data_IF_900422277571
#
_entry.id   IF_900422277571
#
_cell.length_a   1.000
_cell.length_b   1.000
_cell.length_c   1.000
_cell.angle_alpha   90.00
_cell.angle_beta   90.00
_cell.angle_gamma   90.00
#
_symmetry.space_group_name_H-M   'P 1'
#
loop_
_entity.id
_entity.type
_entity.pdbx_description
1 polymer ?
#
# COMPACT_ATOMS: atom_id res chain seq x y z
N UNK A 1 8.48 -42.78 24.50
CA UNK A 1 6.96 -42.05 23.58
C UNK A 1 6.84 -40.72 23.95
N UNK A 2 6.75 -40.85 25.37
CA UNK A 2 6.26 -39.81 26.51
C UNK A 2 7.15 -38.41 26.51
N UNK A 3 8.59 -38.12 26.02
CA UNK A 3 9.30 -36.86 26.27
C UNK A 3 9.11 -35.63 24.89
N UNK A 4 8.68 -36.44 23.87
CA UNK A 4 9.58 -35.65 22.47
C UNK A 4 7.71 -34.88 22.35
N UNK A 5 6.80 -36.02 22.88
CA UNK A 5 5.02 -35.02 22.79
C UNK A 5 5.03 -34.06 23.64
N UNK A 6 5.91 -34.14 24.77
CA UNK A 6 5.61 -33.12 26.01
C UNK A 6 6.37 -31.51 25.54
N UNK A 7 7.31 -31.78 24.97
CA UNK A 7 8.27 -30.99 24.64
C UNK A 7 8.01 -29.97 23.22
N UNK A 8 7.42 -30.92 22.05
CA UNK A 8 6.75 -30.11 20.76
C UNK A 8 6.05 -29.18 21.58
N UNK A 9 5.21 -29.20 22.11
CA UNK A 9 4.06 -27.76 22.73
C UNK A 9 4.93 -27.23 23.82
N UNK A 10 6.21 -27.28 24.09
CA UNK A 10 6.85 -26.06 24.45
C UNK A 10 6.30 -24.38 23.62
N UNK A 11 5.69 -23.89 24.77
CA UNK A 11 5.42 -22.25 24.34
C UNK A 11 7.58 -21.49 24.25
N UNK A 12 7.54 -21.21 22.94
CA UNK A 12 8.67 -20.19 22.95
C UNK A 12 7.98 -18.54 22.86
N UNK A 13 8.32 -17.70 23.91
CA UNK A 13 8.21 -16.42 24.11
C UNK A 13 9.25 -15.90 23.12
N UNK A 14 8.37 -14.70 22.20
CA UNK A 14 9.17 -14.21 21.05
C UNK A 14 9.65 -12.85 21.84
N UNK A 15 11.07 -12.97 21.43
CA UNK A 15 11.59 -11.40 21.56
C UNK A 15 12.07 -10.60 20.59
N UNK A 16 12.62 -9.42 20.63
CA UNK A 16 13.24 -8.90 19.56
C UNK A 16 14.79 -9.38 19.56
N UNK A 17 15.50 -9.01 18.51
CA UNK A 17 16.41 -9.26 18.41
C UNK A 17 17.62 -8.55 19.34
N UNK A 18 18.55 -8.78 19.63
CA UNK A 18 19.57 -8.40 20.01
C UNK A 18 20.61 -7.26 19.66
N UNK A 19 20.80 -6.19 19.18
CA UNK A 19 21.15 -5.23 18.36
C UNK A 19 22.90 -5.88 17.34
N UNK A 20 23.66 -6.45 18.12
CA UNK A 20 24.56 -7.02 17.17
C UNK A 20 23.70 -8.23 16.48
N UNK A 21 22.59 -8.80 16.18
CA UNK A 21 21.81 -9.70 15.21
C UNK A 21 20.80 -9.12 13.82
N UNK A 22 20.70 -7.68 14.34
CA UNK A 22 19.92 -7.16 13.48
C UNK A 22 20.60 -7.27 12.10
N UNK A 23 19.48 -7.55 11.16
CA UNK A 23 20.10 -7.35 9.61
C UNK A 23 21.43 -8.92 9.57
N UNK A 24 21.00 -9.60 10.17
CA UNK A 24 22.38 -11.26 9.68
C UNK A 24 21.25 -12.16 10.11
N UNK A 25 20.20 -12.19 9.40
CA UNK A 25 19.43 -13.62 9.65
C UNK A 25 19.49 -14.46 10.92
N UNK A 26 19.84 -13.83 11.96
CA UNK A 26 20.27 -15.26 13.09
C UNK A 26 18.85 -15.03 13.77
N UNK A 27 18.35 -16.39 14.53
CA UNK A 27 17.60 -16.69 14.98
C UNK A 27 18.25 -17.46 16.52
N UNK A 28 18.34 -16.66 17.51
CA UNK A 28 18.50 -17.38 18.64
C UNK A 28 17.42 -18.06 19.40
N UNK A 29 18.28 -19.60 20.20
CA UNK A 29 17.64 -20.49 20.35
C UNK A 29 18.07 -20.91 21.64
N UNK A 30 17.20 -21.26 22.78
CA UNK A 30 17.74 -22.40 23.54
C UNK A 30 18.05 -23.18 23.22
N UNK A 31 19.35 -23.79 24.11
CA UNK A 31 19.85 -25.29 23.97
C UNK A 31 18.89 -26.14 23.83
N UNK A 32 18.24 -26.53 24.62
CA UNK A 32 17.09 -27.61 24.92
C UNK A 32 16.15 -27.55 23.63
N UNK A 33 15.90 -26.46 22.88
CA UNK A 33 14.84 -26.06 21.97
C UNK A 33 15.79 -26.43 20.51
N UNK A 34 17.54 -26.56 20.44
CA UNK A 34 18.12 -26.55 19.06
C UNK A 34 18.38 -28.03 18.95
N UNK A 35 18.35 -28.72 20.27
CA UNK A 35 18.20 -30.29 20.56
C UNK A 35 17.32 -31.36 20.32
N UNK A 36 16.08 -30.36 20.27
CA UNK A 36 14.72 -31.03 20.46
C UNK A 36 14.48 -30.69 18.48
N UNK A 37 14.93 -29.73 17.82
CA UNK A 37 14.70 -29.73 16.84
C UNK A 37 15.67 -30.20 16.02
N UNK A 38 17.05 -30.92 16.31
CA UNK A 38 18.01 -31.55 15.84
C UNK A 38 18.77 -30.40 15.08
N UNK A 39 18.53 -28.99 15.38
CA UNK A 39 19.51 -28.17 14.37
C UNK A 39 20.99 -27.58 14.53
N UNK A 40 21.58 -28.11 13.25
CA UNK A 40 23.17 -27.89 13.51
C UNK A 40 23.31 -26.14 13.74
N UNK A 41 24.06 -25.69 14.18
CA UNK A 41 24.58 -24.10 14.09
C UNK A 41 24.57 -23.71 12.87
N UNK A 42 23.85 -22.38 12.83
CA UNK A 42 23.66 -22.10 11.55
C UNK A 42 22.89 -22.60 10.12
N UNK A 43 21.82 -24.21 10.56
CA UNK A 43 21.31 -24.35 10.05
C UNK A 43 20.48 -23.88 9.78
N UNK A 44 19.21 -23.41 8.23
CA UNK A 44 18.10 -23.02 7.80
C UNK A 44 17.23 -23.13 8.31
N UNK A 45 16.30 -22.11 9.07
CA UNK A 45 15.14 -22.49 9.75
C UNK A 45 14.14 -21.78 9.05
N UNK A 46 13.05 -22.36 9.18
CA UNK A 46 11.63 -21.99 8.76
C UNK A 46 10.88 -21.60 10.09
N UNK A 47 9.82 -20.10 10.01
CA UNK A 47 9.00 -19.90 11.18
C UNK A 47 8.02 -19.31 10.83
N UNK A 48 6.82 -20.07 11.24
CA UNK A 48 5.56 -20.20 10.94
C UNK A 48 5.18 -19.17 11.82
N UNK A 49 4.64 -17.76 11.26
CA UNK A 49 4.08 -16.80 11.93
C UNK A 49 2.31 -16.37 12.02
N UNK A 50 1.45 -15.98 12.49
CA UNK A 50 -0.09 -15.80 12.53
C UNK A 50 -0.13 -15.05 10.67
N UNK A 51 0.80 -14.01 10.89
CA UNK A 51 0.62 -12.97 9.34
C UNK A 51 1.83 -13.56 8.60
N UNK A 52 2.78 -14.56 8.07
CA UNK A 52 3.45 -14.92 7.21
C UNK A 52 4.27 -15.92 8.29
N UNK A 53 5.31 -15.90 6.98
CA UNK A 53 6.77 -16.34 7.61
C UNK A 53 8.14 -16.24 7.62
N UNK A 54 8.94 -16.50 8.05
CA UNK A 54 10.30 -15.81 8.32
C UNK A 54 11.36 -17.11 8.25
N UNK A 55 12.38 -17.09 7.71
CA UNK A 55 13.74 -17.47 7.68
C UNK A 55 14.41 -17.11 8.00
N UNK A 56 14.69 -17.79 8.95
CA UNK A 56 16.43 -17.28 10.26
C UNK A 56 17.32 -18.39 9.70
N UNK A 57 18.63 -18.10 10.57
CA UNK A 57 19.87 -19.10 10.67
C UNK A 57 19.58 -19.76 12.25
N UNK A 58 19.63 -20.92 12.63
CA UNK A 58 19.61 -21.30 14.15
C UNK A 58 20.82 -21.29 14.79
N UNK A 59 20.87 -20.40 16.00
CA UNK A 59 21.73 -20.28 16.66
C UNK A 59 21.61 -20.10 17.99
N UNK A 60 22.81 -20.18 18.96
CA UNK A 60 22.33 -20.23 20.37
C UNK A 60 22.27 -19.27 20.75
N UNK A 61 21.18 -18.80 22.49
CA UNK A 61 21.59 -17.68 22.54
C UNK A 61 22.55 -17.84 23.44
N UNK A 62 23.22 -16.61 23.71
CA UNK A 62 24.20 -15.78 24.45
C UNK A 62 24.12 -16.23 26.30
N UNK A 63 22.68 -16.20 26.53
CA UNK A 63 22.30 -16.54 27.94
C UNK A 63 21.94 -17.82 28.57
N UNK A 64 21.76 -18.56 27.37
CA UNK A 64 21.57 -19.95 27.08
C UNK A 64 20.36 -20.23 27.99
N UNK A 65 19.55 -19.34 28.19
CA UNK A 65 18.17 -19.59 28.58
C UNK A 65 17.05 -20.13 27.49
N UNK A 66 16.19 -21.32 27.81
CA UNK A 66 15.10 -21.97 27.23
C UNK A 66 13.94 -21.37 27.39
N UNK A 67 12.92 -21.80 26.41
CA UNK A 67 11.81 -20.69 26.24
C UNK A 67 11.71 -19.57 25.84
N UNK A 68 12.53 -19.10 25.50
CA UNK A 68 12.80 -17.90 24.58
C UNK A 68 13.30 -17.69 23.30
N UNK A 69 12.61 -17.06 22.07
CA UNK A 69 13.06 -17.18 20.63
C UNK A 69 13.30 -15.67 20.33
N UNK A 70 14.56 -15.65 19.61
CA UNK A 70 14.74 -14.14 19.30
C UNK A 70 15.04 -13.93 17.95
N UNK A 71 14.14 -13.80 16.71
CA UNK A 71 14.10 -13.84 15.44
C UNK A 71 14.58 -12.61 14.53
N UNK A 72 15.51 -12.11 14.07
CA UNK A 72 15.61 -11.13 13.30
C UNK A 72 14.95 -11.40 11.31
N UNK A 73 14.47 -11.12 11.41
CA UNK A 73 13.13 -10.11 10.91
C UNK A 73 13.61 -9.72 8.91
N UNK A 74 15.22 -10.41 8.75
CA UNK A 74 15.67 -9.38 7.60
C UNK A 74 15.23 -10.66 6.37
N UNK A 75 14.69 -11.52 6.15
CA UNK A 75 14.04 -12.21 5.45
C UNK A 75 12.52 -13.30 5.80
N UNK A 76 11.47 -12.59 5.15
CA UNK A 76 10.12 -12.69 6.10
C UNK A 76 9.23 -12.24 4.48
N UNK A 77 7.88 -13.36 4.23
CA UNK A 77 6.98 -13.00 3.41
C UNK A 77 6.42 -11.50 3.92
N UNK A 78 6.20 -11.07 2.88
CA UNK A 78 5.59 -9.46 2.36
C UNK A 78 4.39 -9.39 3.73
N UNK A 79 4.37 -8.74 4.64
CA UNK A 79 3.22 -8.19 5.20
C UNK A 79 3.69 -8.20 7.10
N UNK A 80 4.02 -8.97 7.49
CA UNK A 80 4.99 -9.43 8.66
C UNK A 80 5.75 -8.23 9.02
N UNK A 81 5.59 -7.89 10.26
CA UNK A 81 6.20 -6.55 10.87
C UNK A 81 6.47 -6.97 12.25
N UNK A 82 8.05 -6.16 12.90
CA UNK A 82 8.10 -5.70 14.02
C UNK A 82 7.20 -6.04 15.08
N UNK A 83 5.62 -5.17 14.54
CA UNK A 83 4.77 -4.92 15.91
C UNK A 83 4.51 -6.58 15.77
N UNK A 84 4.34 -7.05 14.85
CA UNK A 84 3.40 -8.45 15.33
C UNK A 84 4.39 -9.76 15.69
N UNK A 85 5.70 -9.49 15.84
CA UNK A 85 6.27 -10.53 17.00
C UNK A 85 6.42 -9.80 18.64
N UNK A 86 5.87 -8.31 19.09
CA UNK A 86 5.26 -8.11 20.32
C UNK A 86 4.57 -9.24 20.91
N UNK A 87 4.74 -10.04 22.08
CA UNK A 87 4.02 -10.39 23.02
C UNK A 87 3.20 -11.92 22.10
N UNK A 88 4.09 -12.32 21.32
CA UNK A 88 3.74 -13.53 20.77
C UNK A 88 4.17 -14.96 21.42
N UNK A 89 3.57 -15.89 21.78
CA UNK A 89 4.12 -17.12 22.21
C UNK A 89 4.10 -17.96 20.38
N UNK A 90 5.06 -19.02 20.30
CA UNK A 90 4.96 -19.84 19.17
C UNK A 90 5.10 -21.27 19.91
N UNK A 91 5.00 -22.47 19.37
CA UNK A 91 5.31 -23.78 19.64
C UNK A 91 6.36 -24.16 18.95
N UNK A 92 7.51 -25.02 19.13
CA UNK A 92 8.23 -25.82 18.69
C UNK A 92 7.66 -26.48 17.25
N UNK A 93 6.43 -27.01 17.32
CA UNK A 93 6.21 -27.34 16.61
C UNK A 93 5.80 -26.36 14.31
N UNK A 94 5.94 -25.09 15.37
CA UNK A 94 5.99 -23.87 13.75
C UNK A 94 7.29 -23.59 13.67
N UNK A 95 8.70 -24.16 14.01
CA UNK A 95 9.50 -24.36 13.78
C UNK A 95 9.80 -25.41 13.05
N UNK A 96 10.61 -24.99 11.54
CA UNK A 96 10.55 -26.23 10.37
C UNK A 96 12.35 -25.93 10.32
N UNK A 97 12.67 -27.17 10.19
CA UNK A 97 14.25 -27.14 9.35
C UNK A 97 13.83 -27.38 8.07
N UNK A 98 14.58 -26.65 7.61
CA UNK A 98 15.02 -26.35 5.79
C UNK A 98 16.24 -27.20 5.71
N UNK A 99 16.03 -28.36 4.30
CA UNK A 99 17.36 -27.82 3.63
C UNK A 99 17.63 -27.06 2.99
N UNK A 100 18.90 -26.97 2.37
CA UNK A 100 18.81 -25.82 1.55
C UNK A 100 20.00 -26.14 -0.11
N UNK A 101 19.99 -25.29 -1.26
CA UNK A 101 20.44 -25.88 -2.02
C UNK A 101 21.11 -24.16 -2.74
N UNK A 102 22.56 -24.36 -3.05
CA UNK A 102 22.86 -23.29 -3.61
C UNK A 102 22.60 -22.71 -5.08
N UNK A 103 21.84 -21.41 -5.48
CA UNK A 103 21.03 -20.98 -6.00
C UNK A 103 21.92 -20.72 -7.26
N UNK A 104 22.11 -20.76 -8.75
CA UNK A 104 22.55 -20.01 -9.78
C UNK A 104 22.18 -19.37 -10.81
N UNK A 105 20.88 -19.07 -9.80
CA UNK A 105 19.97 -17.42 -10.84
C UNK A 105 19.41 -17.69 -9.64
N UNK A 106 18.55 -16.08 -9.69
CA UNK A 106 17.87 -15.23 -8.84
C UNK A 106 17.70 -14.25 -9.29
N UNK A 107 16.25 -13.91 -9.98
CA UNK A 107 15.32 -12.77 -10.18
C UNK A 107 14.86 -11.79 -8.82
N UNK A 108 15.66 -10.79 -8.94
CA UNK A 108 14.88 -9.67 -7.76
C UNK A 108 14.35 -8.43 -8.26
N UNK A 109 13.16 -8.23 -7.15
CA UNK A 109 12.61 -6.50 -7.19
C UNK A 109 12.96 -5.86 -5.93
N UNK A 110 13.62 -4.48 -6.53
CA UNK A 110 13.89 -3.76 -5.56
C UNK A 110 13.32 -2.28 -5.26
N UNK A 111 13.66 -2.52 -4.42
CA UNK A 111 12.83 -1.63 -3.58
C UNK A 111 13.96 -0.65 -2.58
N UNK A 112 13.69 0.80 -3.21
CA UNK A 112 14.52 2.02 -2.75
C UNK A 112 13.95 3.03 -1.72
N UNK A 113 14.60 3.72 -1.04
CA UNK A 113 14.00 4.57 0.13
C UNK A 113 13.46 5.84 -0.91
N UNK A 114 14.13 6.37 -2.36
CA UNK A 114 13.53 7.61 -2.70
C UNK A 114 13.97 7.26 -3.91
N UNK A 115 12.73 7.81 -4.69
CA UNK A 115 13.46 7.96 -6.42
C UNK A 115 14.58 9.07 -6.71
N UNK A 116 15.06 10.43 -5.65
CA UNK A 116 16.26 10.67 -6.31
C UNK A 116 17.85 9.84 -6.36
N UNK A 117 17.64 8.96 -5.49
CA UNK A 117 18.55 7.76 -5.27
C UNK A 117 18.72 6.69 -6.53
N UNK A 118 17.35 6.51 -6.75
CA UNK A 118 16.87 5.69 -8.29
C UNK A 118 18.16 6.60 -9.29
N UNK A 119 17.35 7.57 -9.67
CA UNK A 119 18.11 8.85 -11.00
C UNK A 119 19.56 8.63 -10.44
N UNK A 120 19.96 8.87 -9.56
CA UNK A 120 21.61 8.72 -8.92
C UNK A 120 22.34 7.51 -8.85
N UNK A 121 21.92 6.58 -8.68
CA UNK A 121 22.75 5.35 -8.64
C UNK A 121 22.25 4.47 -10.36
N UNK A 122 23.67 3.99 -11.08
CA UNK A 122 23.74 3.61 -12.17
C UNK A 122 23.43 1.94 -11.67
N UNK A 123 22.98 1.26 -12.76
CA UNK A 123 22.21 0.12 -12.52
C UNK A 123 23.24 -1.09 -12.31
N UNK A 124 24.31 -0.80 -12.80
CA UNK A 124 25.74 -1.74 -12.35
C UNK A 124 26.36 -1.79 -11.02
N UNK A 125 26.40 -0.56 -10.50
CA UNK A 125 26.79 -0.12 -8.99
C UNK A 125 25.37 -0.56 -7.98
N UNK A 126 23.78 -0.69 -8.67
CA UNK A 126 22.71 -1.18 -7.80
C UNK A 126 23.11 -2.41 -7.78
N UNK A 127 23.56 -3.34 -9.05
CA UNK A 127 23.66 -4.84 -9.03
C UNK A 127 24.86 -5.46 -8.10
N UNK A 128 25.90 -4.43 -8.18
CA UNK A 128 27.00 -5.19 -7.20
C UNK A 128 26.57 -4.79 -5.40
N UNK A 129 25.87 -3.45 -5.32
CA UNK A 129 25.51 -3.38 -3.88
C UNK A 129 24.37 -4.63 -3.47
N UNK A 130 23.41 -5.21 -4.45
CA UNK A 130 22.53 -6.30 -3.88
C UNK A 130 23.49 -7.59 -3.67
N UNK A 131 24.40 -7.86 -4.47
CA UNK A 131 25.45 -9.04 -4.60
C UNK A 131 26.01 -9.01 -3.50
N UNK A 132 26.22 -7.62 -2.60
CA UNK A 132 26.70 -7.91 -1.29
C UNK A 132 25.99 -7.86 -0.11
N UNK A 133 24.43 -7.81 -0.47
CA UNK A 133 23.75 -7.67 0.46
C UNK A 133 23.01 -8.79 0.72
N UNK A 134 23.22 -9.53 -0.37
CA UNK A 134 22.52 -11.07 -0.63
C UNK A 134 23.49 -12.51 -0.27
N UNK A 135 24.47 -11.88 0.06
CA UNK A 135 26.00 -12.58 0.19
C UNK A 135 25.71 -13.72 1.07
N UNK A 136 25.53 -14.73 1.11
CA UNK A 136 25.32 -15.92 1.49
C UNK A 136 24.03 -15.91 2.86
N UNK A 137 22.93 -15.23 2.39
CA UNK A 137 21.29 -15.02 2.85
C UNK A 137 20.68 -16.41 2.55
N UNK A 138 20.14 -16.92 2.94
CA UNK A 138 19.05 -17.78 2.66
C UNK A 138 17.37 -17.05 2.37
N UNK A 139 17.28 -17.62 0.82
CA UNK A 139 15.88 -17.55 1.04
C UNK A 139 15.27 -17.87 0.01
N UNK A 140 14.07 -17.79 -0.31
CA UNK A 140 12.87 -18.50 -0.60
C UNK A 140 12.14 -17.84 -1.87
N UNK A 141 11.13 -18.31 -2.56
CA UNK A 141 10.21 -17.59 -3.09
C UNK A 141 9.20 -16.85 -2.96
N UNK A 142 9.20 -15.53 -3.26
CA UNK A 142 8.06 -14.47 -2.66
C UNK A 142 8.59 -14.14 -1.55
N UNK A 143 9.79 -14.02 -0.75
CA UNK A 143 10.70 -13.58 0.22
C UNK A 143 10.92 -12.01 -0.02
N UNK A 144 10.68 -11.15 1.20
CA UNK A 144 11.17 -9.95 0.84
C UNK A 144 12.79 -9.53 1.83
N UNK A 145 13.51 -9.82 1.81
CA UNK A 145 15.19 -9.27 2.79
C UNK A 145 14.62 -7.96 2.73
N UNK A 146 14.91 -7.66 4.16
CA UNK A 146 14.65 -6.31 4.58
C UNK A 146 16.00 -5.93 4.79
N UNK A 147 16.71 -5.20 4.55
CA UNK A 147 17.94 -4.10 4.93
C UNK A 147 17.61 -3.14 5.51
N UNK A 148 19.10 -2.79 6.37
CA UNK A 148 18.97 -1.91 7.50
C UNK A 148 19.42 -0.60 6.47
N UNK A 149 18.53 0.59 6.04
CA UNK A 149 18.91 1.76 5.27
C UNK A 149 20.08 2.50 6.13
N UNK A 150 21.17 1.97 5.49
CA UNK A 150 22.49 3.41 6.12
C UNK A 150 22.50 4.52 5.07
N UNK A 151 23.12 5.66 5.47
CA UNK A 151 23.46 6.83 4.29
C UNK A 151 24.10 6.73 2.84
N UNK A 152 24.57 4.97 3.06
CA UNK A 152 25.60 4.77 1.78
C UNK A 152 24.43 3.53 1.14
N UNK A 153 23.38 3.07 1.89
CA UNK A 153 22.83 2.32 0.98
C UNK A 153 21.59 2.74 1.36
N UNK A 154 20.97 2.72 -0.64
CA UNK A 154 19.57 3.23 -0.69
C UNK A 154 18.88 2.27 -0.62
N UNK A 155 19.05 0.88 -0.83
CA UNK A 155 17.95 -0.50 -0.59
C UNK A 155 17.12 -0.59 0.70
N UNK A 156 16.27 -0.68 0.80
CA UNK A 156 15.28 -0.89 1.87
C UNK A 156 14.56 -2.24 1.90
N UNK A 157 13.81 -2.92 0.75
CA UNK A 157 13.69 -4.32 0.63
C UNK A 157 14.22 -4.67 -0.84
N UNK A 158 14.36 -6.37 -0.60
CA UNK A 158 14.37 -6.92 -2.09
C UNK A 158 13.59 -8.33 -2.23
N UNK A 159 12.71 -7.99 -3.04
CA UNK A 159 11.58 -8.96 -3.01
C UNK A 159 12.39 -10.14 -3.80
N UNK A 160 12.12 -11.59 -3.77
CA UNK A 160 12.50 -12.49 -4.49
C UNK A 160 11.43 -13.09 -5.48
N UNK A 161 11.52 -12.62 -6.58
CA UNK A 161 10.69 -13.06 -7.85
C UNK A 161 10.55 -14.54 -8.11
N UNK A 162 11.52 -14.91 -8.71
CA UNK A 162 12.40 -16.25 -8.82
C UNK A 162 13.81 -16.98 -8.78
N UNK A 163 13.56 -18.18 -8.31
CA UNK A 163 14.67 -18.80 -8.18
C UNK A 163 15.15 -20.35 -8.65
N UNK A 164 16.48 -20.35 -9.33
CA UNK A 164 16.85 -21.97 -10.12
C UNK A 164 18.04 -22.01 -9.37
N UNK A 165 18.09 -23.50 -9.09
CA UNK A 165 17.02 -24.44 -8.66
C UNK A 165 15.46 -23.68 -8.37
N UNK A 166 14.16 -24.02 -8.91
CA UNK A 166 12.90 -23.94 -8.27
C UNK A 166 13.10 -25.04 -6.99
N UNK A 167 12.66 -24.75 -5.69
CA UNK A 167 13.00 -25.77 -4.98
C UNK A 167 11.85 -24.78 -3.31
N UNK A 168 11.39 -25.54 -2.98
CA UNK A 168 9.71 -25.20 -1.69
C UNK A 168 10.83 -24.95 -0.57
N UNK A 169 12.14 -25.09 -0.65
CA UNK A 169 13.27 -24.91 0.30
C UNK A 169 14.14 -24.37 0.68
N UNK A 170 14.62 -23.98 1.51
CA UNK A 170 15.60 -22.63 1.33
C UNK A 170 16.58 -22.51 -0.12
N UNK A 171 16.84 -21.31 -0.17
CA UNK A 171 17.85 -21.24 -1.37
C UNK A 171 19.11 -20.44 -0.87
N UNK A 172 20.64 -20.91 -0.94
CA UNK A 172 21.18 -20.06 -0.90
C UNK A 172 22.11 -19.27 -1.53
N UNK A 173 22.03 -18.07 -1.47
CA UNK A 173 22.88 -17.25 -2.44
C UNK A 173 24.25 -17.10 -1.98
N UNK A 174 24.67 -17.40 -3.48
CA UNK A 174 26.46 -17.82 -3.18
C UNK A 174 27.56 -16.34 -4.19
N UNK A 175 28.71 -15.98 -4.45
CA UNK A 175 28.79 -15.37 -4.56
C UNK A 175 29.07 -15.87 -6.67
N UNK A 176 28.68 -17.00 -6.57
CA UNK A 176 28.83 -17.58 -8.04
C UNK A 176 26.97 -17.19 -8.50
N UNK A 177 26.22 -17.20 -7.62
CA UNK A 177 24.84 -16.77 -8.34
C UNK A 177 24.75 -15.70 -8.97
N UNK A 178 24.28 -15.87 -9.65
CA UNK A 178 23.55 -14.86 -11.06
C UNK A 178 22.53 -13.69 -10.58
N UNK A 179 22.71 -12.83 -9.85
CA UNK A 179 21.38 -11.73 -9.75
C UNK A 179 21.18 -11.08 -10.95
N UNK A 180 19.68 -10.77 -11.31
CA UNK A 180 19.21 -10.08 -12.46
C UNK A 180 18.10 -9.26 -11.42
N UNK A 181 18.25 -7.82 -11.59
CA UNK A 181 16.91 -6.91 -11.17
C UNK A 181 16.26 -6.73 -12.71
N UNK A 182 14.85 -7.52 -12.12
CA UNK A 182 14.02 -7.53 -12.85
C UNK A 182 12.87 -5.85 -12.93
N UNK A 183 13.07 -5.19 -11.79
CA UNK A 183 12.34 -4.11 -11.28
C UNK A 183 13.00 -3.46 -10.59
N UNK A 184 12.52 -2.07 -10.06
CA UNK A 184 13.61 -1.32 -9.84
C UNK A 184 12.14 -0.40 -8.80
N UNK A 185 11.83 -0.55 -7.95
CA UNK A 185 10.39 0.52 -7.40
C UNK A 185 11.05 1.24 -6.35
N UNK A 186 10.46 2.38 -5.97
CA UNK A 186 10.13 3.51 -4.73
C UNK A 186 9.46 2.41 -3.42
N UNK A 187 9.93 2.65 -2.44
CA UNK A 187 9.24 2.63 -1.09
C UNK A 187 8.04 2.81 -1.17
N UNK A 188 7.82 4.16 -1.26
CA UNK A 188 6.32 4.63 -1.48
C UNK A 188 5.44 3.75 -2.63
N UNK A 189 5.78 3.09 -4.44
CA UNK A 189 4.95 2.06 -4.81
C UNK A 189 5.00 0.83 -4.17
N UNK A 190 6.06 0.30 -3.87
CA UNK A 190 6.10 -0.82 -3.01
C UNK A 190 4.66 -0.89 -1.60
N UNK A 191 4.54 -0.28 -0.80
CA UNK A 191 3.77 0.29 0.02
C UNK A 191 2.71 0.18 -0.37
N UNK A 192 1.89 0.83 -1.59
CA UNK A 192 0.88 0.61 -2.17
C UNK A 192 0.24 -0.39 -2.64
N UNK A 193 1.61 -1.01 -3.44
CA UNK A 193 0.82 -2.85 -3.54
C UNK A 193 0.89 -3.82 -2.64
N UNK A 194 1.37 -3.58 -1.71
CA UNK A 194 1.25 -4.65 -0.36
C UNK A 194 -0.27 -4.29 0.01
N UNK A 195 -0.58 -2.78 0.32
CA UNK A 195 -1.78 -2.64 0.90
C UNK A 195 -2.97 -2.84 0.09
N UNK A 196 -2.73 -2.96 -1.33
CA UNK A 196 -4.11 -3.88 -2.07
C UNK A 196 -4.11 -4.83 -1.47
N UNK A 197 -3.93 -5.85 -0.58
CA UNK A 197 -4.57 -6.95 -0.15
C UNK A 197 -5.71 -6.60 0.89
N UNK A 198 -6.33 -5.36 0.94
CA UNK A 198 -7.26 -4.96 2.08
C UNK A 198 -8.50 -4.63 0.94
N UNK A 199 -9.37 -5.30 0.43
CA UNK A 199 -10.54 -5.12 -0.08
C UNK A 199 -10.88 -3.83 0.26
N UNK A 200 -11.24 -2.52 -0.69
CA UNK A 200 -11.81 -1.65 -0.33
C UNK A 200 -13.12 -2.00 -1.53
N UNK A 201 -14.01 -1.93 -1.06
CA UNK A 201 -15.24 -2.57 -1.75
C UNK A 201 -16.33 -1.05 -1.74
N UNK A 202 -16.85 -0.90 -2.96
CA UNK A 202 -17.57 0.05 -3.21
C UNK A 202 -18.88 -0.51 -3.63
N UNK A 203 -20.25 -0.21 -3.13
CA UNK A 203 -21.02 -1.18 -3.45
C UNK A 203 -22.53 0.83 -3.72
N UNK A 204 -22.87 -0.23 -4.76
CA UNK A 204 -24.45 0.40 -5.75
C UNK A 204 -23.53 1.79 -6.31
N UNK A 205 -22.42 1.82 -6.73
CA UNK A 205 -21.46 3.01 -7.63
C UNK A 205 -21.07 2.03 -8.81
N UNK A 206 -21.77 1.05 -9.71
CA UNK A 206 -20.64 0.42 -10.34
C UNK A 206 -20.60 0.93 -11.56
N UNK A 207 -21.80 1.49 -12.04
CA UNK A 207 -21.72 2.67 -13.14
C UNK A 207 -21.23 3.30 -13.29
N UNK A 208 -20.61 4.07 -12.50
CA UNK A 208 -20.16 5.25 -11.88
C UNK A 208 -18.77 4.53 -11.97
N UNK A 209 -18.54 3.84 -11.24
CA UNK A 209 -17.16 2.90 -11.56
C UNK A 209 -16.17 2.64 -12.76
N UNK A 210 -17.56 2.15 -13.65
CA UNK A 210 -17.08 1.53 -14.66
C UNK A 210 -16.41 2.63 -15.84
N UNK A 211 -17.26 3.68 -15.64
CA UNK A 211 -17.11 4.98 -16.42
C UNK A 211 -15.98 5.72 -16.50
N UNK A 212 -15.29 5.95 -14.28
CA UNK A 212 -14.19 6.04 -14.55
C UNK A 212 -12.78 5.47 -14.65
N UNK A 213 -13.06 4.13 -14.13
CA UNK A 213 -12.00 3.72 -14.98
C UNK A 213 -12.41 3.67 -16.51
N UNK A 214 -12.94 3.58 -17.28
CA UNK A 214 -12.96 3.51 -18.46
C UNK A 214 -11.69 5.10 -18.89
N UNK A 215 -12.13 6.02 -18.60
CA UNK A 215 -11.63 7.18 -18.46
C UNK A 215 -10.05 7.10 -18.05
N UNK A 216 -9.91 6.61 -17.13
CA UNK A 216 -8.35 6.44 -16.70
C UNK A 216 -7.38 5.55 -17.21
N UNK A 217 -8.03 4.46 -17.61
CA UNK A 217 -7.72 3.26 -18.60
C UNK A 217 -7.24 3.46 -19.56
N UNK A 218 -7.83 4.24 -20.10
CA UNK A 218 -7.60 4.81 -21.40
C UNK A 218 -6.44 5.33 -22.02
N UNK A 219 -6.30 6.53 -20.93
CA UNK A 219 -5.33 6.90 -21.28
C UNK A 219 -3.68 6.37 -21.19
N UNK A 220 -3.66 5.37 -20.39
CA UNK A 220 -2.77 3.90 -20.11
C UNK A 220 -2.40 3.02 -21.16
N UNK A 221 -3.62 2.43 -21.92
CA UNK A 221 -3.69 1.58 -22.25
C UNK A 221 -3.39 2.03 -24.12
N UNK A 222 -3.69 3.07 -24.23
CA UNK A 222 -3.67 3.45 -25.43
C UNK A 222 -2.97 4.93 -26.30
N UNK A 223 -1.73 5.12 -25.25
CA UNK A 223 -1.11 6.11 -25.65
C UNK A 223 -0.47 6.52 -26.58
N UNK A 224 -0.26 5.52 -27.42
CA UNK A 224 0.09 5.70 -28.91
C UNK A 224 -0.90 5.66 -30.01
N UNK A 225 -2.34 5.67 -29.75
CA UNK A 225 -3.57 5.72 -30.74
C UNK A 225 -4.15 6.98 -30.44
N UNK A 226 -4.24 7.56 -29.28
CA UNK A 226 -4.16 9.05 -29.35
C UNK A 226 -3.31 10.40 -30.12
N UNK A 227 -1.86 10.13 -30.00
CA UNK A 227 -0.78 10.64 -30.58
C UNK A 227 -1.27 10.55 -32.18
N UNK A 228 -1.78 9.63 -32.66
CA UNK A 228 -1.92 9.36 -34.11
C UNK A 228 -3.19 9.91 -34.08
N UNK A 229 -4.26 10.10 -33.57
CA UNK A 229 -5.70 10.64 -34.04
C UNK A 229 -5.57 11.92 -33.62
N UNK A 230 -4.24 12.66 -32.93
CA UNK A 230 -4.36 14.11 -32.83
C UNK A 230 -4.98 14.15 -31.71
N UNK A 231 -5.86 13.17 -31.14
CA UNK A 231 -6.69 13.58 -29.78
C UNK A 231 -5.21 14.10 -28.50
N UNK A 232 -6.18 15.20 -28.21
CA UNK A 232 -5.70 15.20 -26.43
C UNK A 232 -5.83 14.27 -25.55
N UNK A 233 -4.71 13.79 -24.68
CA UNK A 233 -5.51 12.18 -23.91
C UNK A 233 -6.27 13.22 -22.21
N UNK A 234 -7.40 13.17 -21.91
CA UNK A 234 -7.88 13.49 -20.62
C UNK A 234 -6.66 13.82 -19.69
N UNK A 235 -6.48 14.70 -19.12
CA UNK A 235 -5.28 14.69 -18.09
C UNK A 235 -6.26 14.91 -16.56
N UNK A 236 -7.62 15.42 -16.50
CA UNK A 236 -8.37 15.58 -15.36
C UNK A 236 -9.87 14.99 -15.26
N UNK A 237 -9.87 14.70 -14.15
CA UNK A 237 -11.37 14.23 -13.71
C UNK A 237 -11.87 14.81 -12.97
N UNK A 238 -12.74 15.48 -12.26
CA UNK A 238 -13.97 16.39 -11.39
C UNK A 238 -14.58 14.88 -11.23
N UNK A 239 -14.67 14.72 -9.88
CA UNK A 239 -15.30 14.01 -8.93
C UNK A 239 -16.64 15.24 -8.52
N UNK A 240 -17.93 15.39 -8.61
CA UNK A 240 -18.84 16.39 -8.06
C UNK A 240 -20.13 15.00 -6.98
N UNK A 241 -20.31 15.56 -6.24
CA UNK A 241 -21.30 15.30 -5.93
C UNK A 241 -21.68 15.91 -4.75
N UNK A 242 -22.45 15.52 -3.75
CA UNK A 242 -22.70 16.17 -2.04
C UNK A 242 -21.72 15.59 -0.57
N UNK A 243 -21.67 15.84 -0.01
CA UNK A 243 -20.95 15.22 1.24
C UNK A 243 -21.07 13.82 1.34
N UNK A 244 -20.38 13.09 2.20
CA UNK A 244 -20.72 11.65 2.22
C UNK A 244 -21.08 10.41 1.29
N UNK A 245 -20.71 11.00 0.05
CA UNK A 245 -21.48 9.86 -1.04
C UNK A 245 -20.42 8.64 -1.64
N UNK A 246 -18.89 9.23 -0.97
CA UNK A 246 -17.89 8.22 -1.05
C UNK A 246 -17.09 8.44 -2.50
N UNK A 247 -16.99 9.77 -2.37
CA UNK A 247 -15.82 10.26 -3.69
C UNK A 247 -14.35 9.77 -3.43
N UNK A 248 -13.99 9.87 -2.19
CA UNK A 248 -12.76 9.86 -1.77
C UNK A 248 -12.59 8.24 -1.82
N UNK A 249 -13.89 7.48 -1.83
CA UNK A 249 -13.40 6.09 -1.70
C UNK A 249 -13.52 5.11 -2.82
N UNK A 250 -14.61 6.32 -3.80
CA UNK A 250 -14.23 5.90 -5.31
C UNK A 250 -13.08 6.13 -5.68
N UNK A 251 -12.29 7.05 -5.68
CA UNK A 251 -11.08 7.46 -6.33
C UNK A 251 -9.97 6.52 -5.76
N UNK A 252 -9.92 5.55 -4.34
CA UNK A 252 -9.50 4.80 -4.24
C UNK A 252 -9.69 3.35 -4.67
N UNK A 253 -10.85 2.83 -5.11
CA UNK A 253 -11.48 1.90 -5.58
C UNK A 253 -10.87 1.60 -6.78
N UNK A 254 -10.89 2.73 -7.96
CA UNK A 254 -10.88 2.67 -9.37
C UNK A 254 -9.19 3.20 -9.59
N UNK A 255 -8.57 3.25 -8.58
CA UNK A 255 -7.04 3.70 -8.24
C UNK A 255 -6.19 1.88 -8.30
N UNK A 256 -7.42 1.39 -7.33
CA UNK A 256 -6.95 -0.50 -7.00
C UNK A 256 -7.02 -1.06 -8.26
N UNK A 257 -8.21 -1.32 -8.81
CA UNK A 257 -8.75 -1.97 -9.97
C UNK A 257 -7.63 -1.59 -11.82
N UNK A 258 -7.34 -0.05 -11.69
CA UNK A 258 -6.80 -0.20 -12.46
C UNK A 258 -4.79 -0.45 -12.30
N UNK A 259 -4.78 -0.62 -11.20
CA UNK A 259 -3.21 -0.65 -10.55
C UNK A 259 -2.53 0.10 -10.89
N UNK A 260 -3.16 0.85 -10.18
CA UNK A 260 -2.25 2.87 -10.53
C UNK A 260 -2.13 2.95 -8.89
N UNK A 261 -1.11 4.01 -8.69
CA UNK A 261 -0.73 4.41 -7.62
C UNK A 261 -1.41 5.48 -7.37
N UNK A 262 -2.22 5.33 -6.13
CA UNK A 262 -3.07 6.70 -5.79
C UNK A 262 -1.88 7.64 -4.62
N UNK A 263 -2.15 8.70 -5.38
CA UNK A 263 -1.60 9.61 -4.24
C UNK A 263 -2.76 11.06 -4.09
N UNK A 264 -2.73 10.56 -2.97
CA UNK A 264 -4.25 11.28 -2.21
C UNK A 264 -4.00 12.54 -1.63
N UNK A 265 -4.72 13.32 -1.63
CA UNK A 265 -4.53 14.49 -0.96
C UNK A 265 -5.15 16.01 -0.88
N UNK A 266 -5.65 15.99 0.69
CA UNK A 266 -6.57 17.16 0.64
C UNK A 266 -6.40 18.18 0.54
N UNK A 267 -7.53 19.09 -0.34
CA UNK A 267 -7.24 20.59 -0.35
C UNK A 267 -6.78 21.60 1.11
N UNK A 268 -7.26 21.49 1.90
CA UNK A 268 -6.72 22.08 3.19
C UNK A 268 -5.39 21.65 3.68
N UNK A 269 -4.84 21.06 3.04
CA UNK A 269 -3.53 20.48 3.83
C UNK A 269 -2.59 20.89 3.05
N UNK A 270 -2.74 21.66 2.01
CA UNK A 270 -2.00 22.50 1.22
C UNK A 270 -1.62 23.72 1.68
N UNK A 271 -2.59 24.11 2.55
CA UNK A 271 -2.78 25.71 2.83
C UNK A 271 -1.15 25.70 3.81
N UNK A 272 -0.05 26.57 3.62
CA UNK A 272 1.12 26.72 4.56
C UNK A 272 0.43 28.18 5.13
N UNK A 273 1.41 28.41 6.19
CA UNK A 273 1.12 29.18 7.32
C UNK A 273 2.12 30.57 6.60
N UNK A 274 3.34 30.56 5.81
CA UNK A 274 3.83 31.33 4.63
C UNK A 274 3.29 31.90 3.50
N UNK A 275 3.54 33.32 3.38
CA UNK A 275 3.40 33.43 1.37
C UNK A 275 4.48 32.55 0.94
N UNK A 276 3.55 32.15 0.09
CA UNK A 276 4.42 31.35 -1.54
C UNK A 276 4.48 29.48 -0.30
N UNK A 277 4.41 29.77 0.47
CA UNK A 277 4.70 27.97 0.83
C UNK A 277 3.16 27.14 0.23
N UNK A 278 2.26 27.37 -0.05
CA UNK A 278 0.83 26.78 -0.56
C UNK A 278 1.23 26.27 -1.88
N UNK A 279 2.00 26.97 -2.73
CA UNK A 279 2.38 27.89 -4.21
C UNK A 279 3.91 25.90 -4.72
N UNK A 280 4.81 26.19 -3.75
CA UNK A 280 5.82 25.26 -3.48
C UNK A 280 5.25 23.93 -2.73
N UNK A 281 4.16 23.99 -1.80
CA UNK A 281 3.78 22.92 -1.31
C UNK A 281 2.92 22.11 -2.86
N UNK A 282 2.24 22.75 -3.24
CA UNK A 282 1.49 22.24 -4.83
C UNK A 282 2.69 21.53 -6.06
N UNK A 283 3.26 22.71 -6.05
CA UNK A 283 5.09 22.13 -6.62
C UNK A 283 5.23 20.89 -6.76
N UNK A 284 5.64 20.82 -5.17
CA UNK A 284 6.30 19.22 -4.71
C UNK A 284 5.65 18.22 -5.08
N UNK A 285 3.66 18.32 -4.93
CA UNK A 285 3.00 17.41 -4.76
C UNK A 285 3.81 16.79 -6.31
N UNK A 286 3.18 17.70 -7.32
CA UNK A 286 2.64 17.14 -8.48
C UNK A 286 4.60 16.65 -9.15
N UNK A 287 5.06 17.05 -8.96
CA UNK A 287 6.66 16.77 -8.93
C UNK A 287 6.67 15.40 -8.48
N UNK A 288 6.20 15.40 -6.95
CA UNK A 288 6.42 13.76 -6.55
C UNK A 288 5.38 12.61 -7.24
N UNK A 289 4.46 13.51 -7.52
CA UNK A 289 3.71 12.54 -8.54
C UNK A 289 3.53 12.03 -9.73
N UNK A 290 4.37 13.04 -10.59
CA UNK A 290 5.42 12.69 -12.28
C UNK A 290 6.65 11.83 -11.64
N UNK A 291 6.87 11.93 -10.12
CA UNK A 291 8.52 10.79 -9.98
C UNK A 291 7.59 9.56 -10.08
N UNK A 292 6.56 9.02 -9.68
CA UNK A 292 6.04 7.87 -9.08
C UNK A 292 5.40 7.66 -10.60
N UNK A 293 4.91 8.37 -11.87
CA UNK A 293 4.91 8.04 -12.53
C UNK A 293 5.71 7.27 -13.78
N UNK A 294 6.88 7.76 -13.59
CA UNK A 294 8.13 7.32 -14.06
C UNK A 294 7.65 5.25 -13.58
N UNK A 295 7.50 5.27 -12.26
CA UNK A 295 7.28 3.58 -12.48
C UNK A 295 6.11 2.68 -12.95
N UNK A 296 5.04 3.87 -13.01
CA UNK A 296 3.79 2.92 -13.21
C UNK A 296 2.63 4.01 -13.49
N UNK A 297 1.09 3.31 -14.03
CA UNK A 297 0.22 4.25 -13.69
C UNK A 297 0.37 5.21 -12.33
N UNK A 298 0.21 6.46 -12.45
CA UNK A 298 -0.36 7.25 -10.83
C UNK A 298 -1.25 7.98 -11.32
N UNK A 299 -2.20 8.21 -10.11
CA UNK A 299 -3.51 9.28 -10.28
C UNK A 299 -3.21 10.19 -9.31
N UNK A 300 -3.24 11.46 -9.30
CA UNK A 300 -3.13 12.04 -8.03
C UNK A 300 -4.43 12.95 -7.90
N UNK A 301 -4.33 12.48 -6.38
CA UNK A 301 -6.33 12.87 -5.86
C UNK A 301 -6.23 13.92 -5.30
N UNK A 302 -6.88 15.36 -5.74
CA UNK A 302 -7.19 16.03 -4.90
C UNK A 302 -8.43 16.05 -4.30
N UNK A 303 -8.77 16.09 -3.13
CA UNK A 303 -10.06 16.03 -2.06
C UNK A 303 -10.21 17.69 -2.11
N UNK A 304 -11.60 17.63 -1.97
CA UNK A 304 -11.94 19.44 -1.45
C UNK A 304 -10.89 20.28 -2.47
N UNK A 305 -11.04 20.29 -3.53
CA UNK A 305 -10.61 21.27 -4.39
C UNK A 305 -10.99 22.85 -4.43
N UNK A 306 -12.49 22.65 -4.15
CA UNK A 306 -13.13 24.02 -4.02
C UNK A 306 -12.26 24.71 -2.95
N UNK A 307 -11.94 24.04 -1.34
CA UNK A 307 -11.05 24.91 -0.75
C UNK A 307 -9.57 25.78 -1.60
N UNK A 308 -9.21 25.23 -2.40
CA UNK A 308 -7.94 25.40 -2.86
C UNK A 308 -7.74 26.51 -4.14
N UNK A 309 -9.76 26.38 -4.65
CA UNK A 309 -9.87 27.06 -5.89
C UNK A 309 -10.94 28.01 -6.03
N UNK A 310 -11.52 28.19 -5.27
CA UNK A 310 -12.72 29.59 -5.32
C UNK A 310 -12.44 30.44 -6.45
N UNK A 311 -13.58 30.55 -6.77
CA UNK A 311 -14.35 32.07 -7.85
C UNK A 311 -13.96 32.65 -7.31
N UNK A 312 -12.46 33.79 -8.45
CA UNK A 312 -11.81 34.75 -8.57
C UNK A 312 -12.83 35.66 -8.67
N UNK A 313 -12.66 36.82 -8.33
CA UNK A 313 -13.08 38.14 -8.18
C UNK A 313 -14.08 38.73 -6.41
N UNK A 314 -13.60 38.25 -5.78
CA UNK A 314 -13.89 38.39 -4.07
C UNK A 314 -12.49 39.58 -3.63
N UNK A 315 -12.89 40.87 -3.61
CA UNK A 315 -11.53 41.95 -3.27
C UNK A 315 -10.45 41.87 -2.75
N UNK A 316 -10.56 40.76 -1.58
CA UNK A 316 -9.52 40.30 -0.88
C UNK A 316 -8.66 38.92 -1.29
N UNK A 317 -9.20 38.61 -1.99
CA UNK A 317 -8.29 37.27 -2.32
C UNK A 317 -6.74 36.62 -2.74
N UNK A 318 -6.10 37.78 -2.86
CA UNK A 318 -4.56 37.70 -3.97
C UNK A 318 -4.17 36.19 -3.58
N UNK A 319 -3.68 36.27 -2.16
CA UNK A 319 -3.26 34.91 -1.75
C UNK A 319 -3.57 33.73 -2.80
N UNK A 320 -5.27 33.35 -2.79
CA UNK A 320 -5.91 31.91 -3.40
C UNK A 320 -5.66 32.01 -5.21
N UNK A 321 -5.89 33.04 -5.57
CA UNK A 321 -5.48 33.53 -6.72
C UNK A 321 -4.14 33.21 -7.80
N UNK A 322 -3.39 33.37 -6.24
CA UNK A 322 -2.20 32.79 -6.60
C UNK A 322 -1.92 31.11 -7.10
N UNK A 323 -2.64 30.51 -5.78
CA UNK A 323 -2.75 29.00 -5.82
C UNK A 323 -3.30 28.72 -6.91
N UNK A 324 -4.80 29.26 -7.63
CA UNK A 324 -5.55 28.82 -8.43
C UNK A 324 -4.50 28.72 -10.19
N UNK A 325 -3.66 29.75 -10.00
CA UNK A 325 -2.93 29.71 -11.49
C UNK A 325 -1.87 28.95 -11.21
N UNK A 326 -1.06 28.88 -9.93
CA UNK A 326 -0.28 27.89 -9.99
C UNK A 326 -0.89 26.55 -10.06
N UNK A 327 -2.32 26.01 -9.66
CA UNK A 327 -2.86 24.65 -9.99
C UNK A 327 -2.91 24.65 -12.02
N UNK A 328 -3.15 25.52 -12.44
CA UNK A 328 -3.72 25.70 -14.06
C UNK A 328 -2.23 25.63 -14.64
N UNK A 329 -1.30 26.17 -14.08
CA UNK A 329 -0.21 26.06 -14.80
C UNK A 329 0.21 24.93 -14.78
N UNK A 330 0.15 23.72 -13.76
CA UNK A 330 0.79 22.46 -13.25
C UNK A 330 0.07 21.07 -13.89
N UNK A 331 -1.36 21.40 -13.52
CA UNK A 331 -2.33 20.87 -15.26
C UNK A 331 -1.94 21.11 -15.91
N UNK A 332 -1.93 22.37 -16.72
CA UNK A 332 -1.01 22.20 -18.31
C UNK A 332 -0.07 21.90 -18.39
N UNK A 333 0.94 21.64 -17.22
CA UNK A 333 1.82 20.62 -17.40
C UNK A 333 1.55 19.52 -17.36
N UNK A 334 0.92 18.84 -17.35
CA UNK A 334 0.47 16.94 -17.08
C UNK A 334 0.40 16.23 -18.00
N UNK A 335 -0.03 17.28 -19.19
CA UNK A 335 -0.39 16.59 -20.35
C UNK A 335 0.60 15.95 -21.78
N UNK A 336 1.82 15.82 -21.19
CA UNK A 336 2.88 15.44 -22.01
C UNK A 336 3.18 14.18 -22.38
N UNK A 337 3.21 13.47 -21.19
CA UNK A 337 4.06 12.13 -20.77
C UNK A 337 2.58 11.15 -20.97
N UNK A 338 1.41 11.31 -20.67
CA UNK A 338 0.32 10.60 -20.80
C UNK A 338 0.84 9.31 -19.52
N UNK A 339 1.56 9.27 -18.13
CA UNK A 339 1.48 8.58 -17.40
C UNK A 339 1.07 9.29 -16.06
N UNK A 340 0.52 9.85 -15.70
CA UNK A 340 -0.41 10.47 -14.65
C UNK A 340 -1.68 11.69 -14.78
N UNK A 341 -2.58 10.52 -14.38
CA UNK A 341 -3.90 11.79 -14.72
C UNK A 341 -4.05 12.31 -13.13
N UNK A 342 -4.63 13.63 -13.33
CA UNK A 342 -5.04 14.54 -12.05
C UNK A 342 -6.51 13.82 -11.82
N UNK A 343 -7.18 13.42 -10.65
CA UNK A 343 -8.33 13.54 -10.12
C UNK A 343 -8.82 14.46 -8.88
N UNK A 344 -9.60 15.29 -8.90
CA UNK A 344 -10.29 16.52 -8.47
C UNK A 344 -11.73 15.63 -7.35
N UNK A 345 -12.03 16.30 -6.49
CA UNK A 345 -13.46 16.28 -5.79
C UNK A 345 -13.98 17.53 -5.22
N UNK A 346 -15.24 17.87 -5.66
CA UNK A 346 -15.67 18.58 -4.91
C UNK A 346 -17.05 18.27 -4.36
N UNK A 347 -17.41 19.17 -3.22
CA UNK A 347 -18.99 19.33 -2.96
C UNK A 347 -19.49 20.83 -3.50
N UNK A 348 -18.83 21.32 -4.43
CA UNK A 348 -19.26 22.49 -4.42
C UNK A 348 -18.73 23.59 -6.02
N UNK A 349 -19.43 22.18 -7.01
CA UNK A 349 -18.73 22.75 -8.08
C UNK A 349 -19.22 24.48 -8.43
N UNK A 350 -20.48 25.07 -8.01
CA UNK A 350 -20.52 26.29 -8.35
C UNK A 350 -19.36 26.88 -7.77
N UNK A 351 -18.87 26.69 -6.84
CA UNK A 351 -18.07 27.66 -6.07
C UNK A 351 -16.52 27.91 -6.75
N UNK A 352 -16.01 26.41 -7.51
CA UNK A 352 -14.61 26.11 -8.09
C UNK A 352 -14.23 27.13 -9.44
N UNK A 353 -13.58 28.00 -9.33
CA UNK A 353 -13.10 28.52 -10.74
C UNK A 353 -13.37 27.83 -12.05
N UNK A 354 -14.04 28.73 -13.28
CA UNK A 354 -14.66 27.73 -14.11
C UNK A 354 -13.35 27.43 -14.99
N UNK A 355 -11.82 28.24 -15.06
CA UNK A 355 -11.35 28.19 -15.55
C UNK A 355 -10.47 26.16 -15.77
N UNK A 356 -10.75 26.00 -14.47
CA UNK A 356 -10.22 24.71 -13.99
C UNK A 356 -11.05 23.55 -15.08
N UNK A 357 -12.47 23.92 -15.12
CA UNK A 357 -13.12 22.99 -16.24
C UNK A 357 -12.89 23.01 -17.71
N UNK A 358 -12.12 23.68 -17.98
CA UNK A 358 -11.85 23.78 -19.26
C UNK A 358 -10.83 23.16 -19.57
N UNK A 359 -11.38 22.43 -21.25
CA UNK A 359 -10.48 21.67 -21.99
C UNK A 359 -9.00 21.62 -22.21
N UNK A 360 -8.34 20.55 -21.17
CA UNK A 360 -6.93 20.30 -21.16
C UNK A 360 -6.93 20.16 -19.87
N UNK A 361 -7.55 20.31 -18.64
CA UNK A 361 -7.48 20.83 -17.33
C UNK A 361 -8.43 19.62 -16.89
N UNK A 362 -9.69 20.02 -15.96
CA UNK A 362 -10.55 18.61 -15.78
C UNK A 362 -11.86 18.79 -16.85
N UNK A 363 -11.42 17.96 -17.82
CA UNK A 363 -12.35 17.93 -18.86
C UNK A 363 -13.51 16.76 -19.04
N UNK A 364 -13.17 16.05 -18.12
CA UNK A 364 -14.51 14.76 -17.65
C UNK A 364 -15.00 15.31 -16.19
N UNK A 365 -16.12 15.30 -15.82
CA UNK A 365 -17.20 15.31 -15.10
C UNK A 365 -17.77 14.00 -14.69
N UNK A 366 -17.83 13.89 -13.32
CA UNK A 366 -18.32 12.69 -13.26
C UNK A 366 -19.49 13.16 -11.54
N UNK A 367 -20.65 12.70 -11.81
CA UNK A 367 -21.84 13.51 -11.18
C UNK A 367 -22.02 12.01 -10.43
N UNK A 368 -21.42 12.40 -8.95
CA UNK A 368 -21.98 11.23 -7.85
C UNK A 368 -23.17 11.57 -7.28
N UNK A 369 -24.50 11.56 -7.70
CA UNK A 369 -25.61 11.54 -7.03
C UNK A 369 -25.65 11.22 -5.39
N UNK A 370 -27.24 11.50 -5.12
CA UNK A 370 -27.72 10.42 -3.93
C UNK A 370 -27.86 8.99 -4.12
N UNK A 371 -27.83 8.57 -3.55
CA UNK A 371 -28.06 6.54 -3.60
C UNK A 371 -29.28 6.99 -3.69
N UNK A 372 -29.54 5.59 -4.71
CA UNK A 372 -31.36 4.69 -5.09
C UNK A 372 -31.45 3.77 -3.91
N UNK A 373 -32.69 3.45 -4.19
CA UNK A 373 -33.18 2.54 -3.34
C UNK A 373 -32.16 1.25 -3.24
N UNK A 374 -31.74 0.75 -4.73
CA UNK A 374 -31.60 -0.63 -4.72
C UNK A 374 -29.92 -0.48 -4.82
N UNK A 375 -29.26 1.17 -4.41
CA UNK A 375 -27.99 1.43 -3.81
C UNK A 375 -27.65 1.31 -2.73
N UNK A 376 -29.04 2.03 -1.61
CA UNK A 376 -28.54 2.21 -0.64
C UNK A 376 -28.76 0.66 0.01
N UNK A 377 -30.01 -0.21 -0.08
CA UNK A 377 -29.86 -1.48 0.02
C UNK A 377 -28.44 -2.54 0.00
N UNK A 378 -27.92 -2.01 -1.41
CA UNK A 378 -26.48 -2.66 -1.34
C UNK A 378 -25.09 -2.21 -0.62
N UNK A 379 -25.32 -0.73 -0.21
CA UNK A 379 -24.48 0.31 0.81
C UNK A 379 -24.70 -0.05 1.65
N UNK A 380 -26.33 -1.04 2.80
CA UNK A 380 -26.43 -1.35 3.70
C UNK A 380 -25.68 -2.60 3.69
N UNK A 381 -26.13 -3.89 2.73
CA UNK A 381 -25.03 -5.23 2.83
C UNK A 381 -24.07 -5.15 2.72
N UNK A 382 -23.50 -4.06 2.25
CA UNK A 382 -21.87 -3.73 2.72
C UNK A 382 -21.52 -3.52 4.10
N UNK A 383 -22.06 -2.72 4.24
CA UNK A 383 -21.56 -2.45 6.12
C UNK A 383 -22.01 -2.96 7.20
N UNK A 384 -22.79 -3.67 6.68
CA UNK A 384 -23.52 -4.98 7.78
C UNK A 384 -22.98 -6.28 7.46
N UNK A 385 -22.13 -6.38 6.21
CA UNK A 385 -21.93 -8.01 5.80
C UNK A 385 -20.25 -8.14 6.85
N UNK A 386 -19.70 -7.41 7.83
CA UNK A 386 -18.87 -7.65 9.15
C UNK A 386 -19.79 -8.05 10.44
N UNK A 387 -20.79 -7.37 10.40
CA UNK A 387 -21.72 -7.63 11.56
C UNK A 387 -22.31 -8.57 11.36
N UNK A 388 -22.72 -8.51 13.24
CA UNK A 388 -23.68 -9.74 13.25
C UNK A 388 -24.66 -9.19 13.13
N UNK A 389 -25.89 -9.54 12.45
CA UNK A 389 -27.28 -9.01 12.36
C UNK A 389 -28.13 -10.19 12.69
N UNK A 390 -29.03 -9.89 13.21
CA UNK A 390 -30.20 -10.90 13.59
C UNK A 390 -31.06 -10.84 11.98
N UNK A 391 -31.48 -12.54 12.13
CA UNK A 391 -32.50 -12.66 10.83
C UNK A 391 -33.71 -12.04 10.72
N UNK A 392 -34.13 -10.75 12.60
CA UNK A 392 -35.43 -10.12 12.14
C UNK A 392 -35.02 -8.71 10.89
N UNK A 393 -33.53 -8.48 11.10
CA UNK A 393 -33.39 -7.17 10.42
C UNK A 393 -33.62 -7.60 9.11
N UNK A 394 -34.48 -6.66 8.25
CA UNK A 394 -34.51 -6.55 7.01
C UNK A 394 -34.03 -5.24 6.20
N UNK A 395 -33.32 -5.31 5.95
CA UNK A 395 -32.38 -4.59 4.83
C UNK A 395 -33.02 -3.73 3.82
N UNK A 396 -34.07 -4.10 3.54
CA UNK A 396 -34.57 -3.82 2.28
C UNK A 396 -35.77 -2.89 2.84
N UNK A 397 -36.20 -3.39 3.72
CA UNK A 397 -37.10 -2.07 4.62
C UNK A 397 -36.44 -1.07 5.29
N UNK A 398 -35.20 -1.08 5.59
CA UNK A 398 -34.31 -0.42 6.33
C UNK A 398 -34.26 0.85 4.84
N UNK A 399 -33.77 0.10 3.70
CA UNK A 399 -33.53 0.75 2.48
C UNK A 399 -34.71 1.89 1.79
N UNK A 400 -35.99 1.28 2.41
CA UNK A 400 -37.07 2.32 2.27
C UNK A 400 -37.14 3.48 2.81
N UNK A 401 -37.07 3.47 4.06
CA UNK A 401 -36.91 4.40 5.15
C UNK A 401 -36.25 5.50 5.26
N UNK A 402 -34.57 5.14 4.34
CA UNK A 402 -33.66 5.51 4.74
C UNK A 402 -33.84 6.94 3.30
N UNK A 403 -34.69 7.36 2.57
CA UNK A 403 -34.80 7.79 1.75
C UNK A 403 -34.01 9.46 1.60
N UNK A 404 -33.18 9.53 1.09
CA UNK A 404 -32.15 10.80 0.93
C UNK A 404 -30.68 10.72 1.42
N UNK A 405 -30.46 9.69 2.25
CA UNK A 405 -29.20 8.90 3.10
C UNK A 405 -28.44 9.20 1.88
N UNK A 406 -27.05 9.37 2.11
CA UNK A 406 -25.81 8.95 1.50
C UNK A 406 -25.14 7.94 2.43
N UNK A 407 -24.07 7.50 1.68
CA UNK A 407 -23.40 6.39 2.12
C UNK A 407 -23.02 6.89 3.66
N UNK A 408 -22.07 8.16 3.88
CA UNK A 408 -21.83 8.28 5.18
C UNK A 408 -23.07 8.33 6.39
N UNK A 409 -23.96 8.58 5.87
CA UNK A 409 -25.53 8.42 6.79
C UNK A 409 -25.40 7.07 7.01
N UNK A 410 -25.96 6.26 6.54
CA UNK A 410 -25.74 5.02 6.08
C UNK A 410 -24.79 4.56 7.26
N UNK A 411 -23.48 5.12 6.65
CA UNK A 411 -22.96 4.26 7.75
C UNK A 411 -22.95 4.44 9.43
N UNK A 412 -23.25 6.07 9.62
CA UNK A 412 -23.94 6.27 11.07
C UNK A 412 -25.20 6.20 11.56
N UNK A 413 -26.02 5.62 10.70
CA UNK A 413 -27.16 4.56 11.06
C UNK A 413 -26.74 2.86 11.38
N UNK A 414 -25.74 2.41 11.16
CA UNK A 414 -25.38 1.04 11.24
C UNK A 414 -24.34 0.88 12.58
N UNK A 415 -23.44 2.25 12.72
CA UNK A 415 -22.48 2.70 13.95
C UNK A 415 -23.55 2.95 15.38
N UNK A 416 -25.20 3.30 14.81
CA UNK A 416 -25.78 4.26 16.10
C UNK A 416 -26.35 2.80 16.71
N UNK A 417 -26.60 2.28 15.64
CA UNK A 417 -27.25 0.78 15.85
C UNK A 417 -26.60 -0.45 16.41
N UNK A 418 -25.43 -0.50 16.28
CA UNK A 418 -24.48 -1.13 16.83
C UNK A 418 -24.03 -0.67 18.34
N UNK A 419 -23.75 0.63 18.38
CA UNK A 419 -23.62 1.56 19.89
C UNK A 419 -25.06 0.76 20.76
N UNK A 420 -26.02 1.46 20.15
CA UNK A 420 -27.73 0.49 20.98
C UNK A 420 -27.26 -0.83 21.39
N UNK A 421 -26.76 -1.65 20.36
CA UNK A 421 -27.08 -3.10 20.99
C UNK A 421 -25.48 -3.43 22.20
N UNK A 422 -24.75 -2.50 21.92
CA UNK A 422 -23.86 -2.61 22.78
C UNK A 422 -24.33 -2.15 24.40
N UNK A 423 -24.92 -1.02 24.38
CA UNK A 423 -25.66 -0.67 26.10
C UNK A 423 -26.52 -1.29 26.36
N UNK A 424 -27.35 -1.94 25.82
CA UNK A 424 -28.21 -3.07 26.00
C UNK A 424 -28.00 -4.04 26.94
N UNK A 425 -26.80 -4.62 26.33
CA UNK A 425 -26.06 -6.13 27.02
C UNK A 425 -25.44 -5.63 28.20
N UNK A 426 -24.91 -4.03 28.50
CA UNK A 426 -24.55 -3.80 29.50
C UNK A 426 -25.72 -3.09 30.63
N UNK A 427 -26.72 -3.25 30.43
CA UNK A 427 -27.90 -2.89 31.41
C UNK A 427 -28.55 -4.73 31.22
#
# INVERSE_FOLDING_TARGET
PSRKSAMEAAALKLLLPDPGDEGTQRCRVGPATLSVLGARLGAPLRIFLPTGCCLCTAWPRHDLADGYLQVDLTCRTAGVTARDLKGLTLNVGQLKLLAYHQLRKASVKVVLKSSALKKSTPRAVLQEVIRELLRNVYVSLHYVVTVAPNLENPVVYIEILSVDPLTDEAGLITPQTSIKIKEVITLGWYRHLSEDTTKTSIAGLDDVGKSLKEMIDLPFRFPKTFKKLGLSVPNGVLLIGPPGVGKTLMAKAVAKEVGAYLFCISGPALYGSRPGESEENLRRIFEKGREMSYEGPTILFIDEVDSLCPKRGSSNNAPEDRIVAQLLTLLDGVGSEGKMVVMAATNRPDALDPALRRPGRFDREVIIGTPTLTQRRLILQLLTSSMPISTDVDLVKLAEMTTGYVGADLTALCREAAMQAVFHRSL
#
